data_IF_510610642258
#
_entry.id   IF_510610642258
#
_cell.length_a   1.000
_cell.length_b   1.000
_cell.length_c   1.000
_cell.angle_alpha   90.00
_cell.angle_beta   90.00
_cell.angle_gamma   90.00
#
_symmetry.space_group_name_H-M   'P 1'
#
loop_
_entity.id
_entity.type
_entity.pdbx_description
1 polymer ?
#
# COMPACT_ATOMS: atom_id res chain seq x y z
N UNK A 1 -15.90 -12.05 9.10
CA UNK A 1 -15.91 -11.02 7.75
C UNK A 1 -15.14 -12.25 6.89
N UNK A 2 -15.16 -12.83 5.81
CA UNK A 2 -14.66 -13.93 5.11
C UNK A 2 -13.37 -12.79 4.41
N UNK A 3 -11.73 -13.45 4.27
CA UNK A 3 -10.50 -12.53 3.75
C UNK A 3 -11.19 -12.32 2.82
N UNK A 4 -11.67 -12.98 1.45
CA UNK A 4 -11.81 -12.07 -0.09
C UNK A 4 -12.79 -11.16 0.03
N UNK A 5 -13.41 -10.83 1.61
CA UNK A 5 -13.91 -9.70 1.41
C UNK A 5 -14.29 -8.79 1.73
N UNK A 6 -12.78 -8.97 2.67
CA UNK A 6 -12.03 -7.87 3.39
C UNK A 6 -10.88 -7.39 1.52
N UNK A 7 -10.65 -8.24 1.09
CA UNK A 7 -9.03 -7.93 0.21
C UNK A 7 -10.21 -7.03 -1.09
N UNK A 8 -11.75 -7.75 -1.17
CA UNK A 8 -12.76 -6.65 -2.52
C UNK A 8 -12.87 -5.57 -1.50
N UNK A 9 -12.71 -5.08 -0.45
CA UNK A 9 -13.43 -3.78 0.31
C UNK A 9 -11.73 -3.20 0.03
N UNK A 10 -10.88 -3.24 0.44
CA UNK A 10 -9.33 -3.17 0.72
C UNK A 10 -9.04 -2.31 -1.18
N UNK A 11 -9.22 -3.17 -1.84
CA UNK A 11 -8.96 -3.22 -3.32
C UNK A 11 -9.96 -1.61 -3.73
N UNK A 12 -11.38 -1.77 -3.62
CA UNK A 12 -12.01 -0.63 -3.91
C UNK A 12 -12.20 0.64 -3.00
N UNK A 13 -11.31 0.61 -2.27
CA UNK A 13 -10.52 1.48 -2.05
C UNK A 13 -9.53 2.39 -1.71
N UNK A 14 -8.70 1.78 -2.19
CA UNK A 14 -7.16 2.31 -2.01
C UNK A 14 -7.22 2.65 -4.14
N UNK A 15 -7.70 2.24 -5.14
CA UNK A 15 -7.36 2.21 -6.39
C UNK A 15 -8.97 3.46 -6.78
N UNK A 16 -8.41 4.30 -7.76
CA UNK A 16 -8.87 4.62 -8.74
C UNK A 16 -9.77 5.74 -8.32
N UNK A 17 -9.65 6.79 -6.80
CA UNK A 17 -10.78 7.64 -5.87
C UNK A 17 -9.79 8.57 -5.29
N UNK A 18 -8.69 9.08 -5.99
CA UNK A 18 -7.89 10.19 -5.59
C UNK A 18 -6.88 10.09 -4.32
N UNK A 19 -7.21 8.50 -3.73
CA UNK A 19 -6.16 7.62 -3.01
C UNK A 19 -5.53 6.72 -3.49
N UNK A 20 -4.29 6.98 -2.19
CA UNK A 20 -2.88 5.91 -3.07
C UNK A 20 -2.74 5.38 -2.04
N UNK A 21 -1.79 4.14 -1.90
CA UNK A 21 -1.61 3.29 -1.22
C UNK A 21 0.22 3.78 -1.69
N UNK A 22 1.15 4.07 -0.81
CA UNK A 22 2.64 4.03 -1.31
C UNK A 22 3.01 3.07 -0.52
N UNK A 23 4.21 2.31 -1.02
CA UNK A 23 4.99 1.04 -0.31
C UNK A 23 6.54 1.69 -0.67
N UNK A 24 7.27 2.15 1.03
CA UNK A 24 8.28 2.51 0.85
C UNK A 24 9.20 1.58 1.51
N UNK A 25 10.16 0.83 0.73
CA UNK A 25 10.97 0.21 0.97
C UNK A 25 12.36 0.39 1.03
N UNK A 26 13.40 -0.02 1.38
CA UNK A 26 15.27 0.57 1.77
C UNK A 26 15.14 1.44 0.60
N UNK A 27 14.87 0.85 -0.77
CA UNK A 27 15.80 1.72 -1.70
C UNK A 27 14.64 2.59 -2.53
N UNK A 28 13.60 2.79 -2.01
CA UNK A 28 12.43 3.92 -2.97
C UNK A 28 11.36 3.45 -2.14
N UNK A 29 10.36 4.56 -3.01
CA UNK A 29 8.88 4.35 -2.65
C UNK A 29 8.06 3.91 -3.79
N UNK A 30 7.09 3.06 -3.50
CA UNK A 30 6.19 2.64 -5.16
C UNK A 30 4.61 3.13 -4.71
N UNK A 31 4.60 4.08 -5.43
CA UNK A 31 2.72 4.13 -5.48
C UNK A 31 2.10 3.19 -6.12
N UNK A 32 1.02 2.48 -5.51
CA UNK A 32 0.23 1.31 -6.29
C UNK A 32 -0.99 1.71 -6.86
N UNK A 33 -1.09 1.66 -8.08
CA UNK A 33 -1.97 2.19 -8.89
C UNK A 33 -3.46 1.02 -9.43
N UNK A 34 -2.83 -0.04 -9.58
CA UNK A 34 -3.65 -1.28 -9.72
C UNK A 34 -3.42 -2.15 -8.42
N UNK A 35 -4.64 -3.10 -7.80
CA UNK A 35 -4.73 -4.18 -6.79
C UNK A 35 -5.96 -5.09 -7.78
N UNK A 36 -5.20 -6.21 -7.77
CA UNK A 36 -5.88 -8.02 -8.45
C UNK A 36 -5.97 -7.98 -6.89
N UNK A 37 -7.16 -9.53 -7.11
CA UNK A 37 -7.41 -10.88 -6.50
C UNK A 37 -7.14 -11.69 -7.38
N UNK A 38 -6.18 -12.27 -6.87
CA UNK A 38 -5.79 -13.53 -7.31
C UNK A 38 -5.90 -15.15 -6.39
N UNK A 39 -6.62 -16.30 -7.92
CA UNK A 39 -6.70 -17.18 -7.07
C UNK A 39 -5.80 -18.34 -7.02
N UNK A 40 -4.89 -18.87 -6.21
CA UNK A 40 -3.82 -19.70 -6.06
C UNK A 40 -4.68 -21.10 -7.17
N UNK A 41 -4.22 -21.35 -8.64
CA UNK A 41 -4.67 -22.31 -9.16
C UNK A 41 -3.69 -23.75 -8.87
N UNK A 42 -2.58 -23.30 -8.78
CA UNK A 42 -1.48 -24.35 -8.94
C UNK A 42 -0.27 -23.91 -7.80
N UNK A 43 0.83 -25.01 -7.75
CA UNK A 43 2.17 -25.12 -6.73
C UNK A 43 3.49 -23.87 -7.88
N UNK A 44 3.08 -23.68 -8.59
CA UNK A 44 3.76 -23.05 -9.84
C UNK A 44 3.50 -20.95 -8.93
N UNK A 45 2.38 -21.06 -8.46
CA UNK A 45 2.63 -19.89 -7.86
C UNK A 45 3.63 -19.41 -6.63
N UNK A 46 4.20 -18.15 -6.86
CA UNK A 46 5.32 -18.17 -5.98
C UNK A 46 4.87 -17.65 -4.58
N UNK A 47 3.32 -18.02 -4.29
CA UNK A 47 3.27 -17.52 -2.18
C UNK A 47 2.92 -18.84 -2.16
N UNK A 48 4.34 -19.53 -1.72
CA UNK A 48 4.50 -20.44 -1.13
C UNK A 48 3.82 -21.53 0.22
N UNK A 49 3.07 -20.17 1.24
CA UNK A 49 2.55 -20.55 2.24
C UNK A 49 1.15 -20.55 1.98
N UNK A 50 0.28 -20.32 0.88
CA UNK A 50 -0.98 -20.31 0.41
C UNK A 50 -1.29 -21.64 -0.01
N UNK A 51 -2.08 -22.24 0.33
CA UNK A 51 -3.09 -23.46 0.04
C UNK A 51 -3.79 -23.17 -1.29
N UNK A 52 -3.92 -24.27 -2.01
CA UNK A 52 -4.48 -24.04 -3.67
C UNK A 52 -5.58 -23.95 -3.21
N UNK A 53 -6.26 -22.85 -3.97
CA UNK A 53 -7.90 -22.84 -3.98
C UNK A 53 -8.14 -21.15 -3.29
N UNK A 54 -6.87 -20.92 -2.51
CA UNK A 54 -7.05 -19.72 -1.38
C UNK A 54 -6.64 -18.15 -2.28
N UNK A 55 -6.88 -17.37 -1.88
CA UNK A 55 -6.74 -15.92 -2.40
C UNK A 55 -5.48 -14.89 -1.92
N UNK A 56 -4.66 -13.95 -2.83
CA UNK A 56 -3.74 -13.49 -2.49
C UNK A 56 -4.03 -11.80 -3.39
N UNK A 57 -3.37 -11.16 -3.00
CA UNK A 57 -3.00 -9.83 -3.66
C UNK A 57 -2.01 -9.87 -4.70
N UNK A 58 -2.14 -9.18 -5.54
CA UNK A 58 -1.10 -8.70 -6.90
C UNK A 58 -1.19 -7.36 -6.82
N UNK A 59 -0.22 -6.11 -6.51
CA UNK A 59 -0.07 -4.71 -6.26
C UNK A 59 0.87 -4.61 -7.23
N UNK A 60 0.55 -3.86 -8.42
CA UNK A 60 1.02 -3.23 -9.31
C UNK A 60 1.47 -1.60 -9.00
N UNK A 61 2.71 -1.39 -9.27
CA UNK A 61 2.85 0.14 -8.12
C UNK A 61 4.12 0.35 -9.37
N UNK A 62 4.30 1.62 -9.34
CA UNK A 62 5.50 2.70 -10.37
C UNK A 62 6.19 2.87 -9.30
N UNK A 63 7.89 3.16 -8.96
CA UNK A 63 8.84 4.10 -8.47
C UNK A 63 8.50 5.31 -9.44
N UNK A 64 8.91 6.26 -8.50
CA UNK A 64 9.61 7.97 -9.08
C UNK A 64 9.74 7.80 -10.46
N UNK A 65 11.05 6.76 -10.79
CA UNK A 65 11.46 7.21 -11.72
C UNK A 65 10.68 5.90 -12.86
N UNK A 66 9.46 5.80 -12.86
CA UNK A 66 8.76 5.21 -14.23
C UNK A 66 8.30 3.94 -14.36
N UNK A 67 9.45 2.92 -13.41
CA UNK A 67 9.92 1.60 -13.64
C UNK A 67 8.50 1.30 -12.33
N UNK A 68 7.89 0.04 -13.06
CA UNK A 68 6.80 -0.83 -12.35
C UNK A 68 7.23 -2.08 -11.36
N UNK A 69 6.57 -2.41 -10.74
CA UNK A 69 6.92 -3.53 -9.87
C UNK A 69 5.46 -3.97 -9.52
N UNK A 70 5.52 -5.34 -9.83
CA UNK A 70 4.32 -6.39 -9.09
C UNK A 70 4.42 -7.15 -8.00
N UNK A 71 3.83 -6.74 -6.73
CA UNK A 71 4.41 -7.17 -5.50
C UNK A 71 3.06 -8.36 -5.51
N UNK A 72 3.24 -9.49 -5.54
CA UNK A 72 2.47 -10.63 -4.93
C UNK A 72 2.51 -10.72 -3.61
N UNK A 73 1.26 -10.97 -2.97
CA UNK A 73 1.68 -10.71 -1.07
C UNK A 73 -0.28 -11.35 -0.88
N UNK A 74 0.27 -12.51 0.20
CA UNK A 74 -0.77 -12.81 0.83
C UNK A 74 -0.61 -12.34 2.31
N UNK A 75 -1.53 -10.61 2.30
CA UNK A 75 -1.41 -10.01 3.65
C UNK A 75 -2.41 -10.51 4.39
N UNK A 76 -2.54 -10.19 5.77
CA UNK A 76 -2.88 -11.17 6.90
C UNK A 76 -4.34 -10.23 6.98
N UNK A 77 -5.66 -10.59 7.86
CA UNK A 77 -6.72 -10.19 7.63
C UNK A 77 -6.34 -8.95 8.44
N UNK A 78 -5.47 -8.81 9.38
CA UNK A 78 -5.36 -7.95 10.35
C UNK A 78 -4.43 -6.42 9.72
N UNK A 79 -3.39 -6.62 8.99
CA UNK A 79 -2.95 -5.88 7.95
C UNK A 79 -4.24 -5.19 7.05
N UNK A 80 -5.36 -5.89 6.40
CA UNK A 80 -6.19 -5.46 5.33
C UNK A 80 -7.12 -4.47 6.26
N UNK A 81 -7.28 -5.09 7.72
CA UNK A 81 -8.32 -4.40 8.64
C UNK A 81 -7.53 -2.41 9.15
N UNK A 82 -6.27 -2.74 9.34
CA UNK A 82 -5.36 -1.92 9.64
C UNK A 82 -5.25 -0.77 8.79
N UNK A 83 -4.65 -1.41 7.15
CA UNK A 83 -4.72 -0.31 6.51
C UNK A 83 -6.44 0.51 6.34
N UNK A 84 -7.50 -0.54 6.09
CA UNK A 84 -8.92 0.08 6.13
C UNK A 84 -8.96 1.12 6.61
N UNK A 85 -8.38 0.66 8.30
CA UNK A 85 -8.90 2.13 9.18
C UNK A 85 -8.27 3.57 9.11
N UNK A 86 -6.32 3.01 8.65
CA UNK A 86 -5.75 3.77 8.24
C UNK A 86 -6.59 4.82 7.42
N UNK A 87 -6.92 4.85 6.13
CA UNK A 87 -7.78 4.43 4.98
C UNK A 87 -8.64 5.52 5.44
N UNK A 88 -9.27 5.39 6.32
CA UNK A 88 -10.75 6.32 7.03
C UNK A 88 -10.19 7.64 7.56
N UNK A 89 -9.43 7.02 8.79
CA UNK A 89 -8.80 7.98 9.36
C UNK A 89 -7.55 8.94 8.23
N UNK A 90 -7.31 8.65 7.43
CA UNK A 90 -6.29 9.64 6.70
C UNK A 90 -7.67 10.64 5.75
N UNK A 91 -8.98 9.68 5.57
CA UNK A 91 -9.46 10.48 4.32
C UNK A 91 -10.45 11.47 5.07
N UNK A 92 -11.02 11.05 6.78
CA UNK A 92 -11.41 12.15 7.79
C UNK A 92 -10.41 13.68 7.74
N UNK A 93 -8.89 12.80 8.03
CA UNK A 93 -8.04 14.36 7.84
C UNK A 93 -7.53 14.35 6.54
N UNK A 94 -8.69 15.11 5.48
CA UNK A 94 -8.01 15.42 4.22
C UNK A 94 -7.10 14.63 3.51
N UNK A 95 -6.27 13.79 3.88
CA UNK A 95 -5.16 13.46 3.66
C UNK A 95 -5.21 12.10 2.31
N UNK A 96 -4.52 12.28 1.09
CA UNK A 96 -4.52 11.70 -0.07
C UNK A 96 -3.61 10.49 -0.34
N UNK A 97 -3.18 9.79 0.62
CA UNK A 97 -2.32 8.52 0.58
C UNK A 97 -2.04 8.44 2.03
N UNK A 98 -2.21 6.73 1.83
CA UNK A 98 -1.69 5.92 2.80
C UNK A 98 -0.29 5.62 2.49
N UNK A 99 1.11 5.50 3.86
CA UNK A 99 2.18 5.48 3.17
C UNK A 99 2.55 3.78 4.24
N UNK A 100 2.98 2.84 3.63
CA UNK A 100 3.42 1.74 4.37
C UNK A 100 4.99 1.62 4.08
N UNK A 101 5.52 1.43 5.59
CA UNK A 101 7.01 1.04 6.03
C UNK A 101 7.35 -0.17 6.47
N UNK A 102 8.33 -1.26 6.26
CA UNK A 102 8.83 -2.34 7.78
C UNK A 102 9.49 -1.58 8.32
N UNK A 103 8.77 -2.12 9.57
CA UNK A 103 9.58 -1.23 11.06
C UNK A 103 10.50 -1.81 11.13
N UNK A 104 11.87 -0.68 10.91
CA UNK A 104 13.28 -0.74 11.25
C UNK A 104 13.74 -1.62 12.30
N UNK A 105 12.69 -1.67 13.50
CA UNK A 105 13.13 -1.97 14.71
C UNK A 105 13.00 -3.37 14.45
N UNK A 106 12.02 -3.94 13.92
CA UNK A 106 11.23 -5.33 14.12
C UNK A 106 12.55 -6.13 13.37
N UNK A 107 12.44 -7.37 14.03
CA UNK A 107 12.76 -8.50 13.01
C UNK A 107 12.63 -9.17 12.18
N UNK A 108 10.67 -9.21 12.56
CA UNK A 108 9.88 -9.85 11.83
C UNK A 108 9.90 -8.90 10.78
N UNK A 109 10.31 -9.38 9.27
CA UNK A 109 10.18 -9.11 8.16
C UNK A 109 8.23 -8.47 7.94
N UNK A 110 7.53 -9.03 8.12
CA UNK A 110 6.18 -8.49 8.21
C UNK A 110 5.75 -7.99 8.86
N UNK A 111 6.03 -6.84 9.37
CA UNK A 111 5.56 -5.95 10.19
C UNK A 111 5.69 -4.29 9.61
N UNK A 112 4.48 -4.02 9.63
CA UNK A 112 4.32 -2.51 8.57
C UNK A 112 3.92 -2.05 9.43
N UNK A 113 4.52 -0.35 9.61
CA UNK A 113 4.38 0.91 10.00
C UNK A 113 3.39 1.53 8.72
N UNK A 114 2.28 2.34 9.25
CA UNK A 114 1.53 2.92 8.46
C UNK A 114 1.70 4.40 9.15
N UNK A 115 2.00 5.09 7.90
CA UNK A 115 1.71 6.96 7.97
C UNK A 115 0.51 7.30 6.84
N UNK A 116 0.12 8.56 6.90
CA UNK A 116 -0.96 9.16 6.22
C UNK A 116 -0.37 10.46 5.91
N UNK A 117 -0.35 11.26 4.89
CA UNK A 117 -0.20 12.45 4.07
C UNK A 117 -0.51 12.84 3.01
N UNK A 118 -0.49 13.80 2.34
CA UNK A 118 -0.53 13.97 1.37
C UNK A 118 0.54 13.74 0.54
N UNK A 119 0.26 14.08 -1.03
CA UNK A 119 1.63 14.10 -2.04
C UNK A 119 1.97 15.15 -1.57
N UNK A 120 3.62 15.25 -1.63
CA UNK A 120 4.10 16.60 -1.33
C UNK A 120 4.40 16.75 -3.17
N UNK A 121 2.88 18.15 -3.20
CA UNK A 121 3.43 19.15 -4.17
C UNK A 121 4.75 19.72 -3.85
N UNK A 122 5.49 19.56 -4.51
CA UNK A 122 7.09 19.95 -4.34
C UNK A 122 6.76 21.45 -3.63
N UNK A 123 6.61 21.70 -1.77
CA UNK A 123 6.58 22.77 -1.53
C UNK A 123 7.05 23.83 -2.50
N UNK A 124 6.90 24.52 -3.15
CA UNK A 124 7.20 25.78 -3.89
C UNK A 124 8.22 26.49 -2.75
N UNK A 125 9.15 26.72 -2.38
CA UNK A 125 10.31 26.98 -1.78
C UNK A 125 9.74 28.60 -1.50
N UNK A 126 8.87 28.87 -0.52
CA UNK A 126 8.30 30.16 0.25
C UNK A 126 9.51 30.95 -0.05
N UNK A 127 9.93 32.34 -1.25
CA UNK A 127 10.77 33.12 -1.68
C UNK A 127 11.31 33.32 -0.35
N UNK A 128 12.17 33.15 -0.09
CA UNK A 128 13.17 33.99 1.62
C UNK A 128 12.76 35.30 1.15
N UNK A 129 12.17 36.08 2.06
CA UNK A 129 11.93 37.49 1.93
C UNK A 129 13.21 38.22 2.78
N UNK A 130 14.28 38.31 2.18
CA UNK A 130 14.96 39.59 2.98
C UNK A 130 14.31 40.39 3.67
N UNK A 131 13.98 40.96 4.94
CA UNK A 131 13.35 42.17 5.14
C UNK A 131 15.34 42.88 5.32
N UNK A 132 14.96 44.22 4.18
CA UNK A 132 16.06 45.21 4.52
C UNK A 132 15.76 46.12 5.33
#
# INVERSE_FOLDING_TARGET
>A
MKKLALMKKFMKNFVGKGFHLVIKEKEGSFKVHTIEIMQKTDDSCPVEDLPVGDYFLRLVATNPQGNEASIVSDWSDDLLKNLLSNHKEAKDAQYSQVTMFRDPLSKDPNRWLLTWGSENTVRKKDPVRYIS
#
